data_IF_864213426994
#
_entry.id   IF_864213426994
#
_cell.length_a   1.000
_cell.length_b   1.000
_cell.length_c   1.000
_cell.angle_alpha   90.00
_cell.angle_beta   90.00
_cell.angle_gamma   90.00
#
_symmetry.space_group_name_H-M   'P 1'
#
loop_
_entity.id
_entity.type
_entity.pdbx_description
1 polymer ?
#
# COMPACT_ATOMS: atom_id res chain seq x y z
N UNK A 1 -61.51 -21.41 -2.18
CA UNK A 1 -61.27 -20.20 -2.50
C UNK A 1 -61.39 -19.01 -2.05
N UNK A 2 -60.15 -17.90 -2.42
CA UNK A 2 -60.19 -16.55 -2.05
C UNK A 2 -58.82 -15.88 -1.11
N UNK A 3 -57.70 -15.89 -1.84
CA UNK A 3 -57.00 -15.15 -2.11
C UNK A 3 -56.96 -14.09 -1.06
N UNK A 4 -55.58 -12.91 -1.14
CA UNK A 4 -54.42 -12.91 -1.70
C UNK A 4 -53.72 -12.09 -0.02
N UNK A 5 -52.53 -12.58 0.07
CA UNK A 5 -51.15 -11.49 -0.54
C UNK A 5 -50.80 -10.33 0.01
N UNK A 6 -49.49 -10.77 0.61
CA UNK A 6 -48.54 -9.59 1.22
C UNK A 6 -48.47 -9.31 2.29
N UNK A 7 -46.99 -9.34 3.67
CA UNK A 7 -46.45 -8.11 3.61
C UNK A 7 -44.93 -9.04 4.05
N UNK A 8 -44.22 -9.24 2.83
CA UNK A 8 -42.51 -8.35 3.03
C UNK A 8 -41.94 -7.87 3.77
N UNK A 9 -41.01 -8.22 4.10
CA UNK A 9 -39.67 -8.05 4.42
C UNK A 9 -38.22 -8.59 3.97
N UNK A 10 -37.32 -8.49 3.02
CA UNK A 10 -36.09 -8.95 2.35
C UNK A 10 -35.15 -8.43 3.48
N UNK A 11 -34.89 -9.50 3.90
CA UNK A 11 -33.12 -9.60 4.32
C UNK A 11 -32.23 -10.26 3.88
N UNK A 12 -31.79 -10.15 2.43
CA UNK A 12 -30.96 -10.68 1.78
C UNK A 12 -29.52 -10.14 2.24
N UNK A 13 -29.12 -10.34 3.62
CA UNK A 13 -27.46 -10.11 3.54
C UNK A 13 -26.68 -11.01 2.60
N UNK A 14 -26.40 -10.62 1.72
CA UNK A 14 -25.07 -11.01 0.37
C UNK A 14 -23.84 -10.44 1.55
N UNK A 15 -23.73 -11.96 2.16
CA UNK A 15 -21.88 -11.81 2.78
C UNK A 15 -21.09 -12.72 1.42
N UNK A 16 -20.84 -11.93 0.21
CA UNK A 16 -19.66 -11.90 -0.65
C UNK A 16 -18.69 -11.39 -0.44
N UNK A 17 -18.09 -12.37 0.51
CA UNK A 17 -16.07 -12.16 0.82
C UNK A 17 -15.73 -12.43 -0.49
N UNK A 18 -15.33 -11.06 -1.47
CA UNK A 18 -14.30 -11.06 -2.08
C UNK A 18 -13.00 -11.45 -1.64
N UNK A 19 -12.11 -12.70 -2.32
CA UNK A 19 -10.99 -13.27 -1.52
C UNK A 19 -9.84 -11.98 -2.75
N UNK A 20 -8.70 -11.49 -2.41
CA UNK A 20 -8.22 -11.06 -3.10
C UNK A 20 -6.73 -12.37 -3.85
N UNK A 21 -7.19 -12.59 -4.83
CA UNK A 21 -5.99 -13.31 -5.71
C UNK A 21 -4.99 -12.77 -5.62
N UNK A 22 -3.59 -12.81 -4.58
CA UNK A 22 -2.66 -12.13 -4.47
C UNK A 22 -1.33 -13.12 -5.28
N UNK A 23 -1.61 -12.71 -6.82
CA UNK A 23 -0.77 -13.58 -7.80
C UNK A 23 0.65 -12.62 -7.44
N UNK A 24 1.51 -12.97 -6.46
CA UNK A 24 2.41 -12.73 -6.72
C UNK A 24 3.72 -13.57 -7.61
N UNK A 25 4.23 -13.01 -8.97
CA UNK A 25 4.87 -12.91 -9.89
C UNK A 25 6.18 -12.65 -9.18
N UNK A 26 6.76 -13.41 -8.25
CA UNK A 26 8.11 -12.93 -7.59
C UNK A 26 8.90 -13.47 -8.64
N UNK A 27 9.53 -12.09 -9.69
CA UNK A 27 10.74 -12.67 -10.36
C UNK A 27 11.86 -11.77 -9.13
N UNK A 28 12.24 -12.56 -8.42
CA UNK A 28 13.06 -11.99 -7.72
C UNK A 28 14.38 -11.58 -8.55
N UNK A 29 14.51 -9.97 -8.98
CA UNK A 29 15.37 -9.66 -9.39
C UNK A 29 15.73 -8.20 -8.44
N UNK A 30 17.12 -8.84 -7.81
CA UNK A 30 17.60 -7.87 -7.46
C UNK A 30 18.00 -6.65 -7.69
N UNK A 31 16.94 -6.09 -8.82
CA UNK A 31 17.25 -4.46 -9.54
C UNK A 31 17.26 -3.32 -8.41
N UNK A 32 18.52 -2.88 -8.02
CA UNK A 32 18.66 -1.68 -7.22
C UNK A 32 18.07 -1.18 -8.24
N UNK A 33 17.03 -0.27 -8.27
CA UNK A 33 16.44 0.57 -9.07
C UNK A 33 16.45 1.62 -8.33
N UNK A 34 18.01 2.48 -8.38
CA UNK A 34 18.44 3.49 -8.37
C UNK A 34 17.25 4.11 -8.98
N UNK A 35 15.72 4.49 -8.38
CA UNK A 35 15.20 5.19 -8.35
C UNK A 35 15.58 6.82 -8.18
N UNK A 36 16.16 6.99 -9.30
CA UNK A 36 17.08 8.41 -9.56
C UNK A 36 15.56 9.63 -9.17
N UNK A 37 15.01 9.33 -7.78
CA UNK A 37 14.13 10.74 -7.20
C UNK A 37 14.97 11.78 -7.44
N UNK A 38 14.72 12.74 -8.32
CA UNK A 38 15.69 14.42 -8.26
C UNK A 38 16.27 15.07 -7.28
N UNK A 39 16.54 14.39 -6.04
CA UNK A 39 16.88 14.65 -5.18
C UNK A 39 18.19 15.66 -4.72
N UNK A 40 18.00 17.13 -4.69
CA UNK A 40 19.23 17.87 -4.30
C UNK A 40 20.34 17.54 -3.63
N UNK A 41 20.05 16.59 -2.66
CA UNK A 41 21.06 15.70 -2.08
C UNK A 41 21.02 14.62 -2.02
N UNK A 42 20.34 13.48 -1.29
CA UNK A 42 20.00 12.09 -0.89
C UNK A 42 18.23 12.17 -1.07
N UNK A 43 18.61 10.50 -1.34
CA UNK A 43 17.08 9.86 -1.05
C UNK A 43 16.91 9.53 0.43
N UNK A 44 16.01 9.50 1.65
CA UNK A 44 16.17 8.89 2.61
C UNK A 44 16.65 7.63 3.02
N UNK A 45 17.47 7.23 4.00
CA UNK A 45 17.44 5.27 3.80
C UNK A 45 17.08 5.13 4.92
N UNK A 46 15.60 5.31 5.40
CA UNK A 46 14.86 4.64 5.82
C UNK A 46 14.19 3.65 5.58
N UNK A 47 13.63 2.53 5.70
CA UNK A 47 12.78 1.40 4.84
C UNK A 47 11.84 0.92 5.97
N UNK A 48 10.47 1.18 5.68
CA UNK A 48 9.31 0.68 6.16
C UNK A 48 8.97 -0.04 6.43
N UNK A 49 9.00 -0.59 7.96
CA UNK A 49 9.10 -2.22 8.10
C UNK A 49 7.98 -2.95 7.96
N UNK A 50 6.63 -2.40 7.26
CA UNK A 50 5.38 -2.91 7.04
C UNK A 50 5.15 -3.30 5.39
N UNK A 51 6.13 -2.70 4.75
CA UNK A 51 6.21 -3.06 3.24
C UNK A 51 7.61 -3.22 2.94
N UNK A 52 8.86 -3.67 3.58
CA UNK A 52 10.35 -3.57 3.29
C UNK A 52 10.84 -2.52 2.26
N UNK A 53 9.92 -1.64 1.99
CA UNK A 53 10.47 -0.68 0.64
C UNK A 53 11.24 0.85 1.44
N UNK A 54 12.17 1.53 1.03
CA UNK A 54 12.82 2.59 1.05
C UNK A 54 11.91 3.81 1.29
N UNK A 55 12.08 4.96 2.14
CA UNK A 55 11.46 5.83 2.10
C UNK A 55 11.71 6.93 0.93
N UNK A 56 11.09 7.44 0.06
CA UNK A 56 11.11 8.03 -1.08
C UNK A 56 10.79 9.83 -1.21
N UNK A 57 11.03 10.11 0.20
CA UNK A 57 11.50 11.34 0.85
C UNK A 57 12.84 11.71 0.39
N UNK A 58 13.05 13.01 0.10
CA UNK A 58 14.56 13.55 -0.12
C UNK A 58 15.05 14.12 1.38
N UNK A 59 16.07 13.63 1.04
CA UNK A 59 16.60 14.49 2.73
C UNK A 59 16.98 16.43 2.36
N UNK A 60 16.85 16.79 3.16
CA UNK A 60 16.89 18.55 2.96
C UNK A 60 17.95 18.92 3.18
N UNK A 61 18.66 18.39 3.90
CA UNK A 61 20.51 18.79 4.28
C UNK A 61 21.54 17.97 3.47
N UNK A 62 22.49 18.68 2.89
CA UNK A 62 23.49 17.44 2.66
C UNK A 62 24.21 16.94 3.60
N UNK A 63 24.28 15.47 3.70
CA UNK A 63 25.15 14.93 4.90
C UNK A 63 24.06 14.26 5.84
N UNK A 64 23.08 14.70 5.31
CA UNK A 64 21.63 14.12 6.59
C UNK A 64 21.58 12.41 5.53
N UNK A 65 21.20 11.73 6.36
CA UNK A 65 20.78 9.96 5.91
C UNK A 65 18.83 9.92 5.94
N UNK A 66 18.72 11.00 6.70
CA UNK A 66 16.75 10.52 6.92
C UNK A 66 16.33 11.94 6.60
N UNK A 67 15.25 11.70 6.34
CA UNK A 67 14.09 13.04 6.38
C UNK A 67 13.74 13.48 7.21
N UNK A 68 12.80 14.29 7.51
CA UNK A 68 12.35 15.37 8.42
C UNK A 68 11.69 14.04 9.57
N UNK A 69 10.52 13.20 8.80
CA UNK A 69 10.36 12.04 9.45
C UNK A 69 10.50 10.86 10.55
N UNK A 70 11.90 11.18 9.55
CA UNK A 70 12.75 9.74 10.24
C UNK A 70 13.99 10.12 10.30
N UNK A 71 13.76 12.13 11.07
CA UNK A 71 14.96 12.29 11.69
C UNK A 71 14.60 12.03 13.04
N UNK A 72 15.77 11.05 14.17
CA UNK A 72 15.83 10.78 15.81
C UNK A 72 16.12 12.41 16.55
#
# INVERSE_FOLDING_TARGET
MKIKLLLVFGFVVSALFATPNFEENTKKTSLTVETNYDCNYSQCQATAKSTGKQCKHCVSKDGDLYCWQHKK
#
